data_IF_940269395358
#
_entry.id   IF_940269395358
#
_cell.length_a   1.000
_cell.length_b   1.000
_cell.length_c   1.000
_cell.angle_alpha   90.00
_cell.angle_beta   90.00
_cell.angle_gamma   90.00
#
_symmetry.space_group_name_H-M   'P 1'
#
loop_
_entity.id
_entity.type
_entity.pdbx_description
1 polymer ?
#
# COMPACT_ATOMS: atom_id res chain seq x y z
N UNK A 1 9.07 -12.75 7.15
CA UNK A 1 7.71 -13.53 6.29
C UNK A 1 7.64 -12.95 4.59
N UNK A 2 6.93 -11.62 4.99
CA UNK A 2 7.08 -11.35 3.62
C UNK A 2 7.91 -11.22 2.44
N UNK A 3 9.01 -10.29 2.81
CA UNK A 3 10.24 -10.93 2.00
C UNK A 3 10.49 -12.08 1.12
N UNK A 4 10.74 -12.85 2.27
CA UNK A 4 10.78 -14.55 2.38
C UNK A 4 9.87 -14.76 1.15
N UNK A 5 8.20 -14.33 1.45
CA UNK A 5 7.52 -15.02 0.19
C UNK A 5 7.83 -14.51 -0.76
N UNK A 6 8.06 -12.76 -1.41
CA UNK A 6 8.91 -12.29 -2.69
C UNK A 6 10.20 -13.35 -3.06
N UNK A 7 10.82 -13.61 -2.26
CA UNK A 7 12.04 -13.94 -2.39
C UNK A 7 11.93 -15.55 -2.70
N UNK A 8 12.82 -15.50 -4.37
CA UNK A 8 13.05 -17.23 -5.25
C UNK A 8 11.41 -16.56 -5.74
N UNK A 9 10.65 -15.94 -5.81
CA UNK A 9 9.29 -16.09 -6.34
C UNK A 9 9.56 -14.57 -8.28
N UNK A 10 8.53 -15.23 -8.87
CA UNK A 10 8.77 -14.52 -10.16
C UNK A 10 7.64 -12.83 -9.75
N UNK A 11 8.36 -11.96 -9.78
CA UNK A 11 7.43 -10.82 -9.32
C UNK A 11 6.64 -9.96 -11.16
N UNK A 12 5.37 -9.57 -10.81
CA UNK A 12 5.35 -8.61 -11.64
C UNK A 12 4.84 -7.57 -10.85
N UNK A 13 5.24 -6.50 -11.00
CA UNK A 13 4.62 -4.83 -10.74
C UNK A 13 3.98 -3.91 -11.49
N UNK A 14 2.60 -4.84 -10.98
CA UNK A 14 1.28 -4.52 -11.16
C UNK A 14 0.89 -3.38 -10.16
N UNK A 15 -0.19 -2.75 -10.38
CA UNK A 15 -0.32 -1.32 -9.27
C UNK A 15 -0.46 -2.03 -7.84
N UNK A 16 -1.25 -3.25 -7.43
CA UNK A 16 -1.50 -3.74 -6.42
C UNK A 16 0.14 -4.27 -5.95
N UNK A 17 0.83 -4.77 -6.24
CA UNK A 17 2.46 -4.90 -5.86
C UNK A 17 3.28 -3.88 -5.58
N UNK A 18 2.86 -2.93 -6.61
CA UNK A 18 3.69 -1.66 -6.50
C UNK A 18 3.14 -1.13 -5.17
N UNK A 19 2.05 -0.52 -4.45
CA UNK A 19 1.16 -0.18 -3.52
C UNK A 19 2.34 -1.36 -2.07
N UNK A 20 2.16 -2.67 -2.30
CA UNK A 20 2.32 -3.40 -1.18
C UNK A 20 4.23 -3.33 -1.10
N UNK A 21 4.61 -2.72 -2.48
CA UNK A 21 6.06 -2.81 -1.86
C UNK A 21 6.23 -1.77 -1.42
N UNK A 22 5.47 0.16 -1.78
CA UNK A 22 5.52 1.08 -0.63
C UNK A 22 5.40 1.14 0.82
N UNK A 23 4.56 0.34 0.69
CA UNK A 23 3.93 -0.28 2.09
C UNK A 23 5.45 -0.43 2.76
N UNK A 24 6.13 -1.78 2.63
CA UNK A 24 6.90 -2.04 3.10
C UNK A 24 7.84 -1.56 3.05
N UNK A 25 8.12 -0.27 2.73
CA UNK A 25 9.30 0.68 1.96
C UNK A 25 8.72 1.90 3.90
N UNK A 26 7.65 2.27 3.61
CA UNK A 26 7.55 3.50 4.68
C UNK A 26 7.26 2.63 5.64
N UNK A 27 6.58 1.20 5.90
CA UNK A 27 6.54 0.99 7.48
C UNK A 27 7.76 0.56 8.36
N UNK A 28 8.52 -0.05 7.01
CA UNK A 28 10.11 -0.16 7.59
C UNK A 28 10.60 1.25 8.11
N UNK A 29 11.03 2.47 7.83
CA UNK A 29 11.37 3.35 8.48
C UNK A 29 10.42 4.10 9.34
N UNK A 30 9.16 3.55 9.39
CA UNK A 30 8.30 4.09 10.73
C UNK A 30 8.77 3.21 11.77
N UNK A 31 8.92 1.92 11.49
CA UNK A 31 9.21 0.89 12.48
C UNK A 31 10.42 1.27 13.05
N UNK A 32 11.53 1.44 12.41
CA UNK A 32 13.32 2.33 12.83
C UNK A 32 12.74 2.73 13.82
N UNK A 33 12.47 4.19 13.62
CA UNK A 33 11.71 5.03 14.37
C UNK A 33 10.56 4.94 15.65
N UNK A 34 10.29 3.78 15.39
CA UNK A 34 9.27 3.71 16.45
C UNK A 34 9.78 2.92 17.90
N UNK A 35 11.20 2.30 17.30
CA UNK A 35 12.35 1.89 18.22
C UNK A 35 12.76 3.09 18.84
N UNK A 36 13.33 3.89 18.18
CA UNK A 36 14.01 5.26 19.10
C UNK A 36 13.35 5.47 19.71
N UNK A 37 11.94 6.11 19.55
CA UNK A 37 10.55 6.56 20.74
C UNK A 37 10.37 5.44 21.50
N UNK A 38 10.76 4.30 21.61
CA UNK A 38 10.80 3.05 22.83
C UNK A 38 11.62 3.16 23.61
N UNK A 39 12.83 4.22 23.42
CA UNK A 39 14.45 4.40 24.08
C UNK A 39 13.86 5.53 25.01
N UNK A 40 13.32 5.68 26.50
CA UNK A 40 13.03 6.57 27.04
C UNK A 40 14.76 8.06 26.94
N UNK A 41 15.24 7.83 27.22
CA UNK A 41 16.41 8.89 26.83
C UNK A 41 16.58 9.99 25.40
N UNK A 42 15.99 8.77 24.11
CA UNK A 42 15.75 9.58 23.06
C UNK A 42 14.16 10.04 23.22
N UNK A 43 13.33 9.70 23.64
CA UNK A 43 11.96 10.17 23.84
C UNK A 43 11.94 11.30 24.58
N UNK A 44 12.42 11.75 25.70
CA UNK A 44 12.43 12.86 26.51
C UNK A 44 13.20 13.89 25.66
N UNK A 45 14.05 14.06 24.54
CA UNK A 45 14.32 15.62 23.81
C UNK A 45 12.99 15.12 22.38
N UNK A 46 12.70 13.84 22.15
CA UNK A 46 11.90 14.36 20.70
C UNK A 46 10.15 13.80 21.04
N UNK A 47 9.80 14.01 22.40
CA UNK A 47 8.80 13.57 23.17
C UNK A 47 7.51 14.84 22.93
N UNK A 48 6.53 15.08 22.16
CA UNK A 48 5.81 16.53 21.59
C UNK A 48 6.57 16.97 20.58
N UNK A 49 7.52 16.16 19.72
CA UNK A 49 7.64 17.35 18.33
C UNK A 49 7.13 16.39 16.91
N UNK A 50 7.61 17.48 16.17
CA UNK A 50 7.79 17.30 14.87
C UNK A 50 7.85 15.68 14.85
N UNK A 51 8.75 15.31 15.23
CA UNK A 51 9.12 13.91 15.15
C UNK A 51 8.07 12.47 15.71
N UNK A 52 7.53 13.19 16.59
CA UNK A 52 6.43 11.61 16.68
C UNK A 52 5.53 11.85 15.67
N UNK A 53 4.82 12.78 15.26
CA UNK A 53 4.45 13.44 14.39
C UNK A 53 4.48 12.82 12.86
N UNK A 54 6.42 12.49 12.66
CA UNK A 54 6.66 12.03 11.34
C UNK A 54 6.50 10.63 11.42
N UNK A 55 6.73 10.36 12.47
CA UNK A 55 6.99 8.52 12.86
C UNK A 55 5.26 8.12 12.64
N UNK A 56 4.26 8.32 13.45
CA UNK A 56 2.78 8.40 13.45
C UNK A 56 2.70 8.16 11.78
N UNK A 57 3.07 9.44 11.28
CA UNK A 57 2.64 9.19 9.31
C UNK A 57 3.03 8.08 9.09
N UNK A 58 4.69 7.95 9.49
CA UNK A 58 5.34 6.85 8.16
C UNK A 58 4.32 5.75 8.79
N UNK A 59 4.04 4.90 9.83
CA UNK A 59 2.95 4.16 10.50
C UNK A 59 2.26 3.90 10.13
N UNK A 60 1.16 4.82 9.87
CA UNK A 60 -0.32 4.59 9.55
C UNK A 60 -0.26 5.03 8.46
N UNK A 61 0.30 5.90 7.75
CA UNK A 61 0.44 6.13 6.04
C UNK A 61 0.33 4.60 5.33
N UNK A 62 1.55 4.01 6.02
CA UNK A 62 1.85 2.34 5.16
C UNK A 62 0.93 1.79 5.94
N UNK A 63 0.05 1.46 7.18
CA UNK A 63 -0.40 0.40 7.23
C UNK A 63 -1.85 0.86 6.72
N UNK A 64 -2.31 1.64 6.62
CA UNK A 64 -3.62 2.08 6.36
C UNK A 64 -3.86 2.43 4.82
N UNK A 65 -3.18 3.65 4.23
CA UNK A 65 -3.22 4.08 3.16
C UNK A 65 -2.63 3.48 2.06
N UNK A 66 -1.27 3.01 1.92
CA UNK A 66 -0.75 1.90 1.46
C UNK A 66 -1.80 0.38 1.03
N UNK A 67 -2.01 -0.30 2.06
CA UNK A 67 -2.27 -1.50 1.96
C UNK A 67 -3.63 -1.15 1.74
N UNK A 68 -4.42 0.20 1.98
CA UNK A 68 -5.87 -0.06 1.16
C UNK A 68 -5.66 0.04 -0.25
N UNK A 69 -4.78 1.02 -0.41
CA UNK A 69 -4.73 1.22 -2.46
C UNK A 69 -4.24 0.15 -3.08
N UNK A 70 -3.46 -1.28 -1.79
CA UNK A 70 -3.11 -2.16 -2.60
C UNK A 70 -4.70 -3.10 -2.87
N UNK A 71 -4.87 -2.82 -1.53
CA UNK A 71 -6.14 -3.70 -1.74
C UNK A 71 -7.67 -3.23 -2.84
N UNK A 72 -7.74 -1.97 -2.74
CA UNK A 72 -8.63 -1.55 -3.77
C UNK A 72 -8.39 -1.68 -4.68
N UNK A 73 -6.98 -1.66 -5.53
CA UNK A 73 -6.28 -1.87 -6.88
C UNK A 73 -6.93 -3.53 -7.28
N UNK A 74 -6.45 -4.34 -5.73
CA UNK A 74 -6.73 -5.57 -6.20
C UNK A 74 -8.03 -6.34 -6.56
N UNK A 75 -8.79 -5.35 -5.47
CA UNK A 75 -10.29 -6.02 -5.54
C UNK A 75 -11.06 -5.06 -6.60
N UNK A 76 -10.51 -4.34 -7.36
CA UNK A 76 -11.28 -3.38 -7.70
C UNK A 76 -12.10 -3.92 -9.00
N UNK A 77 -11.59 -4.86 -9.87
CA UNK A 77 -12.14 -5.77 -10.71
C UNK A 77 -13.18 -7.00 -9.67
N UNK A 78 -12.76 -7.06 -8.79
CA UNK A 78 -13.73 -8.40 -7.88
C UNK A 78 -14.92 -7.71 -7.43
N UNK A 79 -15.10 -6.61 -7.34
CA UNK A 79 -16.32 -5.66 -7.10
C UNK A 79 -17.00 -4.92 -7.94
N UNK A 80 -16.43 -4.74 -9.14
CA UNK A 80 -17.04 -3.79 -10.36
C UNK A 80 -17.06 -4.17 -11.42
N UNK A 81 -16.30 -5.69 -11.39
CA UNK A 81 -16.35 -6.26 -13.14
C UNK A 81 -15.49 -6.08 -14.31
N UNK A 82 -14.79 -4.72 -13.61
CA UNK A 82 -13.47 -3.58 -14.64
C UNK A 82 -12.35 -3.45 -13.90
N UNK A 83 -11.29 -3.53 -14.83
CA UNK A 83 -9.78 -3.22 -14.30
C UNK A 83 -9.66 -1.70 -14.25
N UNK A 84 -9.11 -1.12 -13.29
CA UNK A 84 -8.06 0.09 -13.34
C UNK A 84 -7.37 0.56 -14.39
N UNK A 85 -7.30 1.32 -14.55
CA UNK A 85 -5.97 2.04 -15.37
C UNK A 85 -4.60 1.79 -15.01
N UNK A 86 -3.88 1.12 -15.49
CA UNK A 86 -1.93 0.79 -14.90
C UNK A 86 -1.39 2.03 -15.14
N UNK A 87 -1.58 2.62 -15.65
CA UNK A 87 -0.54 4.02 -16.06
C UNK A 87 -1.32 5.26 -15.07
N UNK A 88 -2.76 5.24 -15.10
CA UNK A 88 -3.44 6.32 -14.10
C UNK A 88 -2.75 6.20 -13.04
N UNK A 89 -3.31 4.65 -12.58
CA UNK A 89 -2.50 3.65 -11.04
C UNK A 89 -1.35 4.41 -10.47
N UNK A 90 -0.62 4.01 -11.60
CA UNK A 90 1.18 4.35 -11.27
C UNK A 90 0.86 5.35 -11.50
N UNK A 91 0.72 6.54 -11.96
CA UNK A 91 1.19 7.84 -11.50
C UNK A 91 0.42 8.43 -9.94
N UNK A 92 -0.39 8.21 -9.66
CA UNK A 92 -1.24 7.82 -8.34
C UNK A 92 -0.35 7.01 -7.30
N UNK A 93 0.31 6.17 -7.52
CA UNK A 93 1.40 5.89 -6.71
C UNK A 93 3.11 6.70 -6.73
N UNK A 94 3.51 7.08 -7.79
CA UNK A 94 4.40 7.99 -7.72
C UNK A 94 4.42 9.30 -6.74
N UNK A 95 3.58 9.79 -7.54
CA UNK A 95 3.17 11.20 -7.43
C UNK A 95 2.72 10.86 -5.63
N UNK A 96 1.81 10.60 -4.91
CA UNK A 96 1.68 10.18 -3.48
C UNK A 96 2.11 9.34 -2.81
N UNK A 97 3.30 8.81 -3.40
CA UNK A 97 4.88 8.38 -2.67
C UNK A 97 6.06 9.60 -2.49
N UNK A 98 5.95 9.60 -3.54
CA UNK A 98 7.18 10.88 -3.54
C UNK A 98 6.70 11.90 -2.89
N UNK A 99 5.40 12.49 -2.65
CA UNK A 99 4.76 13.53 -1.62
C UNK A 99 4.50 13.06 -0.26
N UNK A 100 4.55 12.00 0.11
CA UNK A 100 4.57 11.41 1.25
C UNK A 100 5.80 11.55 1.96
N UNK A 101 6.86 11.23 1.44
CA UNK A 101 8.20 11.22 1.91
C UNK A 101 8.74 12.47 1.86
N UNK A 102 8.46 13.21 0.74
CA UNK A 102 8.88 14.55 0.85
C UNK A 102 8.11 15.57 1.82
N UNK A 103 6.81 15.19 2.46
CA UNK A 103 6.40 15.80 3.30
C UNK A 103 6.93 15.02 4.74
N UNK A 104 7.18 13.83 5.00
CA UNK A 104 6.94 13.41 6.35
C UNK A 104 8.49 12.92 6.75
N UNK A 105 9.26 12.71 5.26
CA UNK A 105 11.19 12.57 5.86
C UNK A 105 11.24 13.62 6.33
N UNK A 106 11.49 14.80 6.16
CA UNK A 106 11.94 16.70 6.67
C UNK A 106 11.53 16.45 8.20
N UNK A 107 10.16 16.09 8.16
CA UNK A 107 9.43 16.22 10.10
C UNK A 107 10.56 16.01 10.71
N UNK A 108 11.44 14.35 10.50
CA UNK A 108 12.11 13.74 11.41
C UNK A 108 13.04 14.44 11.88
N UNK A 109 13.81 15.29 10.75
CA UNK A 109 15.00 16.67 11.09
C UNK A 109 14.16 17.67 11.81
N UNK A 110 13.08 18.48 11.53
CA UNK A 110 12.31 19.36 12.04
C UNK A 110 12.07 19.19 13.52
N UNK A 111 11.86 17.82 14.27
CA UNK A 111 11.35 17.47 15.13
C UNK A 111 12.69 17.35 16.06
N UNK A 112 13.77 16.24 15.70
CA UNK A 112 15.00 16.39 16.50
C UNK A 112 15.64 17.81 16.52
N UNK A 113 15.36 18.77 15.75
CA UNK A 113 15.53 20.52 15.83
C UNK A 113 14.58 20.88 16.60
N UNK A 114 13.78 20.64 17.68
CA UNK A 114 13.19 21.19 18.44
C UNK A 114 11.82 21.85 17.86
N UNK A 115 11.34 21.38 16.35
CA UNK A 115 10.02 22.01 16.19
C UNK A 115 9.17 21.08 17.11
N UNK A 116 8.17 21.97 17.59
CA UNK A 116 6.94 21.19 18.59
C UNK A 116 5.38 21.21 17.99
N UNK A 117 5.02 20.22 17.97
CA UNK A 117 3.61 19.99 17.59
C UNK A 117 2.90 20.90 17.88
N UNK A 118 1.64 20.89 17.12
CA UNK A 118 0.99 21.69 17.67
C UNK A 118 0.85 23.46 17.47
N UNK A 119 2.12 23.80 17.18
CA UNK A 119 2.32 25.48 17.17
C UNK A 119 2.05 25.68 16.05
N UNK A 120 1.03 27.07 15.87
CA UNK A 120 0.83 27.78 14.35
C UNK A 120 1.49 28.53 14.39
N UNK A 121 2.33 29.11 15.00
CA UNK A 121 3.76 30.06 14.28
C UNK A 121 4.64 30.09 14.75
N UNK A 122 6.19 29.81 14.30
CA UNK A 122 7.42 30.08 14.54
C UNK A 122 8.65 31.52 14.30
N UNK A 123 9.71 31.37 15.00
CA UNK A 123 10.94 32.50 15.16
C UNK A 123 11.31 32.29 13.29
N UNK A 124 11.67 32.83 12.77
CA UNK A 124 12.51 32.81 11.60
C UNK A 124 13.79 32.43 12.13
N UNK A 125 14.39 33.00 13.17
CA UNK A 125 15.73 33.05 13.60
C UNK A 125 16.21 31.79 13.82
N UNK A 126 14.97 30.45 14.19
CA UNK A 126 14.83 29.48 14.53
C UNK A 126 15.46 28.27 13.32
N UNK A 127 15.43 28.65 12.64
CA UNK A 127 16.07 28.01 10.96
C UNK A 127 14.89 27.01 10.31
N UNK A 128 13.80 26.33 10.82
CA UNK A 128 13.18 25.28 10.65
C UNK A 128 12.25 25.63 9.73
N UNK A 129 12.04 27.47 8.81
CA UNK A 129 11.55 27.54 7.63
C UNK A 129 11.99 26.54 6.10
N UNK A 130 13.20 26.26 6.15
CA UNK A 130 13.22 25.50 5.01
C UNK A 130 12.82 24.32 4.82
N UNK A 131 12.65 23.65 5.87
CA UNK A 131 12.68 21.82 6.02
C UNK A 131 10.91 22.17 5.83
N UNK A 132 10.75 23.01 7.03
CA UNK A 132 8.91 23.48 6.81
C UNK A 132 8.57 23.90 5.39
N UNK A 133 8.87 24.52 4.27
CA UNK A 133 8.65 24.63 2.98
C UNK A 133 8.55 23.49 2.60
N UNK A 134 9.81 22.64 2.52
CA UNK A 134 9.82 21.55 1.57
C UNK A 134 8.87 20.58 1.86
N UNK A 135 8.68 20.52 3.24
CA UNK A 135 6.99 19.74 3.87
C UNK A 135 5.88 20.00 3.32
N UNK A 136 5.40 21.20 3.28
CA UNK A 136 4.46 22.32 2.75
C UNK A 136 4.32 21.93 1.37
N UNK A 137 5.42 22.13 0.51
CA UNK A 137 5.29 21.78 -1.16
C UNK A 137 4.99 20.39 -1.11
N UNK A 138 5.14 19.43 -0.67
CA UNK A 138 5.16 17.98 -0.72
C UNK A 138 3.61 17.84 -0.21
N UNK A 139 3.10 18.26 0.96
CA UNK A 139 2.00 17.98 1.59
C UNK A 139 0.91 18.69 0.33
N UNK A 140 1.02 19.44 -0.43
CA UNK A 140 -0.15 19.99 -1.50
C UNK A 140 0.31 18.97 -2.66
N UNK A 141 1.80 18.26 -3.15
CA UNK A 141 1.87 17.54 -4.25
C UNK A 141 0.81 15.94 -3.36
N UNK A 142 1.12 15.85 -2.67
CA UNK A 142 0.22 14.95 -1.51
C UNK A 142 -1.18 14.67 -1.43
N UNK A 143 -1.60 15.79 -1.15
CA UNK A 143 -3.04 16.13 -2.02
C UNK A 143 -3.34 16.12 -3.39
N UNK A 144 -2.71 16.61 -4.59
CA UNK A 144 -2.83 16.19 -5.69
C UNK A 144 -2.95 14.98 -6.11
N UNK A 145 -2.57 14.48 -5.57
CA UNK A 145 -1.82 12.73 -5.99
C UNK A 145 -3.27 12.48 -5.86
N UNK A 146 -4.72 12.44 -4.91
CA UNK A 146 -5.87 12.14 -5.22
C UNK A 146 -6.52 12.22 -6.57
N UNK A 147 -6.25 12.98 -7.18
CA UNK A 147 -6.20 13.89 -8.87
C UNK A 147 -6.52 12.73 -9.57
N UNK A 148 -5.96 12.02 -9.94
CA UNK A 148 -5.20 10.81 -11.17
C UNK A 148 -6.32 9.70 -10.18
N UNK A 149 -6.40 9.09 -8.96
CA UNK A 149 -7.39 8.13 -8.97
C UNK A 149 -8.49 8.38 -8.73
N UNK A 150 -9.33 9.70 -8.68
CA UNK A 150 -10.37 9.88 -8.88
C UNK A 150 -10.75 10.17 -10.78
N UNK A 151 -9.99 10.36 -10.96
CA UNK A 151 -9.94 10.12 -12.35
C UNK A 151 -9.99 8.78 -12.98
N UNK A 152 -9.26 7.88 -12.76
CA UNK A 152 -9.14 6.61 -12.97
C UNK A 152 -10.15 5.52 -12.46
N UNK A 153 -11.08 6.12 -11.53
CA UNK A 153 -12.05 5.57 -11.36
C UNK A 153 -13.38 5.87 -11.95
N UNK A 154 -13.31 7.40 -11.92
CA UNK A 154 -14.37 7.77 -13.31
C UNK A 154 -14.15 7.48 -14.81
N UNK A 155 -13.04 6.95 -15.02
CA UNK A 155 -12.80 6.60 -16.32
C UNK A 155 -13.18 5.03 -16.52
N UNK A 156 -13.00 4.66 -15.68
CA UNK A 156 -12.94 3.07 -15.88
C UNK A 156 -14.61 2.30 -15.50
N UNK A 157 -15.34 3.35 -14.59
CA UNK A 157 -16.37 2.66 -14.34
C UNK A 157 -17.25 3.58 -15.22
N UNK A 158 -16.97 4.42 -16.06
CA UNK A 158 -17.75 4.85 -17.36
C UNK A 158 -17.05 3.81 -18.83
N UNK A 159 -15.84 3.86 -18.84
CA UNK A 159 -15.11 3.52 -20.42
C UNK A 159 -15.01 2.22 -20.29
N UNK A 160 -14.36 1.91 -19.01
CA UNK A 160 -13.69 0.22 -18.81
C UNK A 160 -14.29 -1.16 -18.99
N UNK A 161 -13.19 -1.95 -19.97
CA UNK A 161 -14.07 -2.84 -19.90
C UNK A 161 -14.03 -3.54 -19.05
N UNK A 162 -14.80 -4.90 -19.57
CA UNK A 162 -15.36 -6.45 -18.42
C UNK A 162 -14.20 -7.06 -18.36
N UNK A 163 -14.11 -7.27 -17.03
CA UNK A 163 -13.20 -8.62 -17.22
C UNK A 163 -14.21 -9.71 -17.06
N UNK A 164 -13.91 -11.08 -18.18
CA UNK A 164 -14.56 -12.11 -18.58
C UNK A 164 -14.09 -13.21 -17.59
N UNK A 165 -12.81 -12.75 -16.89
CA UNK A 165 -12.33 -13.68 -16.49
C UNK A 165 -12.37 -14.01 -14.78
N UNK A 166 -12.77 -15.18 -13.95
CA UNK A 166 -12.63 -15.49 -12.35
C UNK A 166 -11.75 -14.59 -11.31
N UNK A 167 -10.35 -15.03 -12.15
CA UNK A 167 -9.28 -14.41 -11.77
C UNK A 167 -8.72 -13.36 -12.53
N UNK A 168 -8.40 -12.43 -12.78
CA UNK A 168 -8.32 -11.23 -13.53
C UNK A 168 -6.29 -11.07 -12.91
N UNK A 169 -5.84 -11.58 -12.12
CA UNK A 169 -4.39 -11.51 -11.96
C UNK A 169 -3.92 -12.87 -12.18
N UNK A 170 -4.26 -13.51 -12.62
CA UNK A 170 -4.10 -15.12 -13.06
C UNK A 170 -3.39 -16.47 -11.78
N UNK A 171 -2.75 -15.55 -10.83
CA UNK A 171 -2.24 -16.35 -9.91
C UNK A 171 -3.24 -16.22 -8.69
N UNK A 172 -3.84 -15.71 -8.49
CA UNK A 172 -4.91 -15.66 -7.08
C UNK A 172 -4.90 -16.89 -6.65
N UNK A 173 -4.69 -16.57 -5.13
CA UNK A 173 -4.88 -18.21 -4.14
C UNK A 173 -6.10 -18.13 -3.64
N UNK A 174 -6.46 -17.27 -2.86
CA UNK A 174 -7.97 -17.61 -1.94
C UNK A 174 -8.70 -17.61 -2.24
N UNK A 175 -9.74 -18.67 -1.61
CA UNK A 175 -11.58 -18.65 -2.76
C UNK A 175 -11.96 -17.37 -3.41
N UNK A 176 -11.69 -16.14 -2.89
CA UNK A 176 -12.45 -14.89 -3.62
C UNK A 176 -12.39 -15.19 -5.56
N UNK A 177 -11.07 -15.91 -5.29
CA UNK A 177 -10.71 -15.84 -7.11
C UNK A 177 -11.25 -17.33 -7.86
N UNK A 178 -12.20 -17.90 -6.88
CA UNK A 178 -12.83 -19.16 -7.91
C UNK A 178 -14.14 -18.89 -8.17
N UNK A 179 -14.23 -17.46 -8.07
CA UNK A 179 -16.10 -17.19 -8.52
C UNK A 179 -15.64 -16.33 -9.28
N UNK A 180 -17.10 -15.40 -10.03
CA UNK A 180 -17.00 -14.55 -11.11
C UNK A 180 -16.43 -12.88 -10.61
N UNK A 181 -16.35 -12.11 -11.31
CA UNK A 181 -15.72 -10.81 -11.23
C UNK A 181 -17.51 -9.96 -11.87
N UNK A 182 -18.14 -9.43 -11.14
CA UNK A 182 -18.72 -9.54 -10.01
C UNK A 182 -18.73 -11.12 -9.21
N UNK A 183 -18.92 -10.96 -8.31
CA UNK A 183 -19.67 -12.68 -7.65
C UNK A 183 -21.30 -12.11 -7.95
N UNK A 184 -21.87 -13.64 -7.89
CA UNK A 184 -23.30 -13.87 -7.67
C UNK A 184 -23.72 -13.40 -6.36
N UNK A 185 -24.91 -13.17 -6.29
CA UNK A 185 -26.10 -12.58 -5.19
C UNK A 185 -25.56 -12.82 -3.85
N UNK A 186 -25.10 -14.55 -4.02
CA UNK A 186 -24.80 -15.19 -2.63
C UNK A 186 -23.52 -15.81 -2.85
N UNK A 187 -22.51 -14.87 -2.88
CA UNK A 187 -20.84 -15.04 -3.80
C UNK A 187 -20.40 -16.40 -4.50
N UNK A 188 -20.95 -17.17 -4.05
CA UNK A 188 -20.72 -18.62 -5.16
C UNK A 188 -21.78 -19.35 -6.01
N UNK A 189 -21.14 -19.71 -7.22
CA UNK A 189 -22.34 -21.17 -7.63
C UNK A 189 -21.81 -22.38 -7.46
N UNK A 190 -20.66 -22.31 -7.26
CA UNK A 190 -19.96 -23.94 -7.23
C UNK A 190 -18.58 -23.84 -6.45
N UNK A 191 -18.51 -24.17 -5.26
CA UNK A 191 -17.57 -24.38 -4.43
C UNK A 191 -16.36 -25.34 -4.47
N UNK A 192 -14.98 -24.76 -4.94
CA UNK A 192 -13.65 -25.78 -5.71
C UNK A 192 -13.81 -26.49 -3.77
N UNK A 193 -13.09 -27.73 -4.49
CA UNK A 193 -12.65 -28.78 -3.18
C UNK A 193 -11.54 -28.00 -2.06
N UNK A 194 -11.36 -27.59 -1.30
CA UNK A 194 -10.29 -27.06 -0.07
C UNK A 194 -9.33 -27.72 0.06
N UNK A 195 -8.00 -28.57 0.03
CA UNK A 195 -6.83 -29.03 0.03
C UNK A 195 -5.75 -28.93 0.61
N UNK A 196 -5.54 -27.09 0.36
CA UNK A 196 -4.75 -26.53 0.79
C UNK A 196 -4.93 -24.69 1.37
N UNK A 197 -4.23 -23.79 1.58
CA UNK A 197 -4.06 -22.80 2.22
C UNK A 197 -4.88 -21.86 0.93
N UNK A 198 -4.19 -22.40 -0.38
CA UNK A 198 -4.44 -21.78 -1.87
C UNK A 198 -5.67 -22.54 -2.76
N UNK A 199 -7.10 -22.78 -2.43
CA UNK A 199 -7.51 -23.31 -3.15
C UNK A 199 -8.29 -23.05 -4.35
N UNK A 200 -8.14 -21.22 -4.80
CA UNK A 200 -8.51 -21.08 -5.75
C UNK A 200 -6.98 -21.17 -7.17
N UNK A 201 -5.81 -21.39 -6.45
CA UNK A 201 -4.56 -21.80 -7.52
C UNK A 201 -5.02 -23.09 -7.57
N UNK A 202 -5.02 -24.12 -6.59
CA UNK A 202 -5.32 -25.49 -6.79
C UNK A 202 -6.04 -25.97 -7.57
N UNK A 203 -7.21 -25.16 -8.09
CA UNK A 203 -8.49 -25.49 -8.77
C UNK A 203 -7.82 -25.03 -10.38
N UNK A 204 -6.86 -23.53 -10.49
CA UNK A 204 -6.39 -23.28 -11.88
C UNK A 204 -5.25 -23.73 -12.35
N UNK A 205 -4.61 -24.47 -11.85
CA UNK A 205 -3.05 -25.20 -11.03
C UNK A 205 -3.19 -26.21 -11.04
N UNK A 206 -3.77 -27.28 -11.03
CA UNK A 206 -3.55 -28.68 -10.45
C UNK A 206 -2.59 -29.25 -10.73
N UNK A 207 -2.15 -28.78 -12.31
CA UNK A 207 -0.91 -29.92 -11.77
C UNK A 207 0.57 -29.48 -11.78
N UNK A 208 0.37 -27.85 -11.23
CA UNK A 208 1.60 -27.35 -10.34
C UNK A 208 0.99 -27.75 -8.71
N UNK A 209 -0.05 -27.68 -8.32
CA UNK A 209 -0.46 -28.15 -6.53
C UNK A 209 -0.36 -29.83 -6.85
N UNK A 210 -0.52 -30.41 -7.59
CA UNK A 210 -0.41 -32.10 -7.44
C UNK A 210 1.19 -32.46 -7.38
N UNK A 211 2.27 -31.74 -8.07
CA UNK A 211 3.49 -31.60 -8.08
C UNK A 211 4.32 -31.21 -6.51
N UNK A 212 3.75 -29.83 -6.37
CA UNK A 212 4.34 -29.73 -5.05
C UNK A 212 3.92 -30.58 -3.93
N UNK A 213 2.48 -31.33 -3.80
CA UNK A 213 1.89 -32.14 -3.30
C UNK A 213 2.83 -33.35 -3.09
N UNK A 214 3.42 -34.11 -3.78
CA UNK A 214 4.20 -35.18 -4.26
C UNK A 214 5.09 -34.91 -3.41
N UNK A 215 6.38 -33.56 -3.75
CA UNK A 215 7.30 -33.45 -2.64
C UNK A 215 7.32 -32.97 -1.11
N UNK A 216 6.15 -33.07 -0.82
CA UNK A 216 5.54 -32.30 1.01
C UNK A 216 5.86 -34.11 1.52
N UNK A 217 5.14 -34.65 0.05
CA UNK A 217 5.16 -36.41 0.76
C UNK A 217 6.35 -37.26 0.91
N UNK A 218 7.40 -36.69 0.44
CA UNK A 218 8.86 -37.51 0.50
C UNK A 218 9.79 -36.83 1.56
#
# INVERSE_FOLDING_TARGET
NWIGTMWKGSLSFETPMLWATGFLITFVFGGLTGVLLASPPIDFHVSDTYFVVAHFHYVIFGTVVFAMFSGFHFWWPKFTGRMLDERLSKITFWTLFIGFHGTFLVQHWLGAGGMQRRIPDYLAVEGLTTLNTVSSVFSFLLGMSMLPFFYNVWKTAKYGEKVTADDPWGYGRSLEWATSCPPPRHNFITLPRIRSESPAFDLHHDAVAAAERELTLR
#
